data_IF_341798173769
#
_entry.id   IF_341798173769
#
_cell.length_a   1.000
_cell.length_b   1.000
_cell.length_c   1.000
_cell.angle_alpha   90.00
_cell.angle_beta   90.00
_cell.angle_gamma   90.00
#
_symmetry.space_group_name_H-M   'P 1'
#
loop_
_entity.id
_entity.type
_entity.pdbx_description
1 polymer ?
#
# COMPACT_ATOMS: atom_id res chain seq x y z
N UNK A 1 50.08 55.01 -1.64
CA UNK A 1 48.99 54.15 -1.22
C UNK A 1 47.69 54.83 -1.28
N UNK A 2 46.43 54.34 -2.34
CA UNK A 2 45.32 55.10 -2.81
C UNK A 2 44.37 53.87 -2.15
N UNK A 3 43.71 54.32 -1.07
CA UNK A 3 42.97 53.64 0.11
C UNK A 3 41.50 53.52 -1.22
N UNK A 4 41.14 52.34 -2.03
CA UNK A 4 39.90 52.32 -2.60
C UNK A 4 39.31 52.02 -1.54
N UNK A 5 38.10 53.04 -1.43
CA UNK A 5 36.66 53.30 -0.57
C UNK A 5 35.55 51.74 -1.45
N UNK A 6 35.44 51.14 -0.59
CA UNK A 6 34.65 49.45 -0.75
C UNK A 6 33.01 50.36 -0.87
N UNK A 7 32.54 49.91 -2.66
CA UNK A 7 31.12 50.50 -2.76
C UNK A 7 30.28 49.75 -1.48
N UNK A 8 29.27 50.81 -0.98
CA UNK A 8 28.38 49.94 -0.18
C UNK A 8 27.09 49.67 -0.96
N UNK A 9 26.45 48.59 0.03
CA UNK A 9 24.94 48.64 -1.16
C UNK A 9 24.05 49.79 -0.73
N UNK A 10 23.36 49.75 -1.52
CA UNK A 10 22.41 50.61 -1.93
C UNK A 10 21.07 50.36 -1.89
N UNK A 11 20.22 51.23 -0.66
CA UNK A 11 18.41 50.96 -0.64
C UNK A 11 17.89 50.10 -1.23
N UNK A 12 17.65 50.27 -2.53
CA UNK A 12 17.02 49.86 -3.87
C UNK A 12 17.85 48.05 -3.82
N UNK A 13 19.16 48.12 -3.72
CA UNK A 13 19.60 46.38 -3.92
C UNK A 13 19.39 45.70 -2.74
N UNK A 14 19.64 46.21 -1.55
CA UNK A 14 19.02 45.80 -0.36
C UNK A 14 17.30 44.97 -0.44
N UNK A 15 16.43 45.85 -1.29
CA UNK A 15 14.54 45.41 -1.28
C UNK A 15 14.95 44.78 -2.65
N UNK A 16 15.54 44.73 -3.63
CA UNK A 16 15.64 44.11 -4.80
C UNK A 16 16.37 42.43 -4.22
N UNK A 17 17.05 42.39 -3.29
CA UNK A 17 17.64 41.41 -2.99
C UNK A 17 16.87 40.59 -1.63
N UNK A 18 16.34 41.14 -0.95
CA UNK A 18 15.41 40.39 -0.33
C UNK A 18 13.96 40.13 -0.69
N UNK A 19 13.19 40.57 -2.16
CA UNK A 19 12.46 40.23 -3.01
C UNK A 19 12.81 39.31 -3.49
N UNK A 20 13.57 39.13 -3.67
CA UNK A 20 14.41 37.50 -4.50
C UNK A 20 14.85 36.76 -3.22
N UNK A 21 15.12 37.07 -2.25
CA UNK A 21 15.15 35.36 -1.25
C UNK A 21 13.79 35.31 -0.85
N UNK A 22 12.73 36.10 -0.74
CA UNK A 22 11.20 35.57 -0.12
C UNK A 22 10.87 35.13 -1.53
N UNK A 23 10.99 35.21 -2.64
CA UNK A 23 10.14 34.29 -3.51
C UNK A 23 10.96 33.03 -3.67
N UNK A 24 12.39 33.20 -3.53
CA UNK A 24 13.29 32.03 -3.45
C UNK A 24 12.72 31.41 -2.28
N UNK A 25 12.52 31.40 -1.38
CA UNK A 25 11.92 30.72 -0.24
C UNK A 25 10.86 30.17 -0.35
N UNK A 26 9.85 31.31 -0.73
CA UNK A 26 8.27 30.40 -0.96
C UNK A 26 8.53 29.52 -1.88
N UNK A 27 9.63 29.56 -3.07
CA UNK A 27 9.35 28.17 -4.26
C UNK A 27 9.72 27.29 -3.52
N UNK A 28 10.53 27.10 -2.77
CA UNK A 28 11.74 25.94 -2.15
C UNK A 28 10.98 25.37 -0.74
N UNK A 29 9.96 26.24 -0.24
CA UNK A 29 8.69 25.88 0.48
C UNK A 29 7.28 24.92 0.07
N UNK A 30 6.99 25.50 -0.43
CA UNK A 30 6.25 24.97 -1.63
C UNK A 30 6.20 23.54 -2.09
N UNK A 31 8.06 23.61 -2.92
CA UNK A 31 8.47 22.42 -3.23
C UNK A 31 8.27 21.14 -2.35
N UNK A 32 8.34 21.45 -0.74
CA UNK A 32 8.87 20.65 0.01
C UNK A 32 7.62 19.97 0.49
N UNK A 33 6.27 20.85 0.58
CA UNK A 33 4.90 20.55 0.94
C UNK A 33 4.17 19.75 -0.31
N UNK A 34 5.11 19.90 -1.20
CA UNK A 34 4.35 18.66 -2.63
C UNK A 34 5.21 17.71 -2.55
N UNK A 35 6.39 17.19 -2.19
CA UNK A 35 7.39 16.46 -1.89
C UNK A 35 7.07 15.41 -0.39
N UNK A 36 6.45 15.84 0.36
CA UNK A 36 6.01 15.30 1.52
C UNK A 36 4.70 14.62 1.16
N UNK A 37 3.96 15.17 0.45
CA UNK A 37 2.69 14.78 0.10
C UNK A 37 2.69 13.54 -0.54
N UNK A 38 3.27 13.44 -1.74
CA UNK A 38 3.51 12.66 -2.73
C UNK A 38 4.08 11.13 -1.81
N UNK A 39 5.51 12.26 -0.86
CA UNK A 39 6.07 10.37 0.11
C UNK A 39 5.08 9.74 0.76
N UNK A 40 3.77 10.62 1.31
CA UNK A 40 2.61 9.67 2.16
C UNK A 40 1.91 9.32 1.06
N UNK A 41 1.15 9.06 0.02
CA UNK A 41 0.83 8.42 -1.00
C UNK A 41 1.79 7.47 -1.41
N UNK A 42 3.13 7.73 -1.50
CA UNK A 42 3.85 6.40 -2.10
C UNK A 42 4.10 5.20 -0.68
N UNK A 43 3.92 5.66 0.63
CA UNK A 43 4.16 4.82 2.04
C UNK A 43 2.76 4.20 1.70
N UNK A 44 1.61 5.11 1.34
CA UNK A 44 0.21 3.89 1.26
C UNK A 44 -0.24 3.09 0.25
N UNK A 45 0.52 3.50 -0.89
CA UNK A 45 0.63 2.71 -2.37
C UNK A 45 1.79 1.19 -2.03
N UNK A 46 3.16 1.64 -1.15
CA UNK A 46 3.53 0.35 -1.01
C UNK A 46 3.09 -0.56 0.21
N UNK A 47 2.52 0.44 1.35
CA UNK A 47 1.66 -0.35 2.23
C UNK A 47 0.31 -1.73 1.53
N UNK A 48 -0.63 -0.95 0.63
CA UNK A 48 -1.01 -2.14 -0.32
C UNK A 48 -0.55 -2.81 -1.10
N UNK A 49 0.38 -2.79 -1.41
CA UNK A 49 1.18 -3.40 -2.68
C UNK A 49 1.92 -5.12 -1.17
N UNK A 50 2.15 -4.40 -0.06
CA UNK A 50 2.55 -5.94 0.70
C UNK A 50 1.46 -5.96 1.08
N UNK A 51 0.40 -5.59 1.64
CA UNK A 51 -0.67 -6.39 1.58
C UNK A 51 -1.44 -7.70 0.80
N UNK A 52 -1.58 -6.38 -0.94
CA UNK A 52 -2.08 -7.37 -1.71
C UNK A 52 -1.31 -8.78 -2.03
N UNK A 53 0.40 -8.62 -1.49
CA UNK A 53 1.32 -9.66 -2.13
C UNK A 53 0.66 -11.01 -0.78
N UNK A 54 0.84 -10.47 0.09
CA UNK A 54 0.64 -11.15 1.57
C UNK A 54 -0.68 -11.71 1.39
N UNK A 55 -1.93 -11.66 1.06
CA UNK A 55 -2.86 -12.39 0.63
C UNK A 55 -2.96 -13.01 -0.81
N UNK A 56 -1.86 -13.27 -1.46
CA UNK A 56 -1.49 -14.18 -2.27
C UNK A 56 -1.02 -15.48 -1.73
N UNK A 57 0.44 -14.71 -1.20
CA UNK A 57 1.49 -15.80 -0.29
C UNK A 57 0.06 -16.60 0.77
N UNK A 58 -0.78 -16.00 1.62
CA UNK A 58 -1.72 -16.72 2.13
C UNK A 58 -2.13 -18.02 1.55
N UNK A 59 -3.25 -18.13 0.47
CA UNK A 59 -3.75 -19.21 -0.36
C UNK A 59 -2.70 -19.58 -0.94
N UNK A 60 -1.14 -19.13 -1.34
CA UNK A 60 -0.27 -20.20 -1.80
C UNK A 60 0.28 -21.11 -0.39
N UNK A 61 0.05 -20.36 1.08
CA UNK A 61 0.69 -21.37 1.84
C UNK A 61 -0.39 -22.32 2.58
N UNK A 62 -1.75 -22.16 2.32
CA UNK A 62 -2.51 -23.17 2.14
C UNK A 62 -2.35 -24.12 1.19
N UNK A 63 -2.10 -24.15 0.07
CA UNK A 63 -1.61 -24.76 -0.43
C UNK A 63 -0.87 -26.08 -0.08
N UNK A 64 0.38 -25.18 0.19
CA UNK A 64 1.57 -25.52 -0.13
C UNK A 64 1.01 -26.85 1.35
N UNK A 65 0.61 -26.56 2.14
CA UNK A 65 0.36 -26.92 3.61
C UNK A 65 -0.29 -28.30 3.03
N UNK A 66 -1.38 -28.21 2.32
CA UNK A 66 -2.14 -29.54 1.79
C UNK A 66 -1.41 -30.30 1.01
N UNK A 67 -0.71 -29.75 0.18
CA UNK A 67 0.54 -30.98 -0.24
C UNK A 67 1.45 -31.37 0.78
N UNK A 68 1.82 -31.18 1.73
CA UNK A 68 2.68 -31.35 2.91
C UNK A 68 2.06 -32.44 3.59
N UNK A 69 0.69 -32.42 3.36
CA UNK A 69 0.13 -32.95 4.72
C UNK A 69 -0.86 -34.38 3.46
N UNK A 70 -0.38 -34.23 2.54
CA UNK A 70 -1.33 -35.73 1.54
C UNK A 70 -2.70 -35.52 1.10
N UNK A 71 -2.94 -33.87 1.66
CA UNK A 71 -4.19 -33.27 0.85
C UNK A 71 -4.44 -33.49 -0.82
N UNK A 72 -5.83 -32.75 -0.97
CA UNK A 72 -5.54 -32.45 -2.65
C UNK A 72 -5.57 -31.35 -2.38
N UNK A 73 -4.20 -30.32 -3.59
CA UNK A 73 -3.22 -29.29 -3.50
C UNK A 73 -4.50 -28.11 -3.62
N UNK A 74 -5.73 -28.31 -3.76
CA UNK A 74 -6.42 -27.32 -3.51
C UNK A 74 -7.86 -27.45 -2.48
N UNK A 75 -7.74 -27.79 -1.55
CA UNK A 75 -8.29 -28.49 -0.48
C UNK A 75 -8.76 -27.44 0.45
N UNK A 76 -9.62 -26.89 0.62
CA UNK A 76 -10.35 -25.37 1.42
C UNK A 76 -9.45 -23.99 0.66
N UNK A 77 -9.47 -24.64 -0.25
CA UNK A 77 -9.37 -23.35 -1.67
C UNK A 77 -10.32 -22.96 -2.65
N UNK A 78 -11.65 -22.50 -2.22
CA UNK A 78 -12.69 -22.64 -3.53
C UNK A 78 -12.43 -21.44 -4.27
N UNK A 79 -13.42 -21.19 -5.37
CA UNK A 79 -13.63 -20.26 -6.14
C UNK A 79 -14.67 -19.07 -5.03
N UNK A 80 -14.34 -17.80 -5.22
CA UNK A 80 -14.93 -17.06 -4.16
C UNK A 80 -14.11 -15.78 -4.52
N UNK A 81 -14.82 -14.65 -3.48
CA UNK A 81 -14.43 -13.69 -2.53
C UNK A 81 -14.09 -14.17 -1.05
N UNK A 82 -12.33 -14.12 -0.49
CA UNK A 82 -12.20 -14.13 0.71
C UNK A 82 -11.16 -13.02 1.06
N UNK A 83 -11.31 -12.89 2.42
CA UNK A 83 -11.20 -11.84 3.75
C UNK A 83 -10.19 -13.58 3.99
N UNK A 84 -8.53 -12.72 4.29
CA UNK A 84 -7.33 -13.69 4.93
C UNK A 84 -7.02 -12.71 5.78
N UNK A 85 -6.15 -13.24 6.86
CA UNK A 85 -5.03 -12.58 7.47
C UNK A 85 -3.93 -13.62 7.58
N UNK A 86 -2.71 -13.09 8.42
CA UNK A 86 -1.37 -13.74 8.14
C UNK A 86 -1.10 -14.91 8.57
N UNK A 87 -2.10 -15.29 9.40
CA UNK A 87 -2.14 -17.23 10.21
C UNK A 87 -3.39 -17.73 9.40
N UNK A 88 -4.28 -17.41 8.60
CA UNK A 88 -5.15 -18.01 7.83
C UNK A 88 -4.92 -19.71 7.71
N UNK A 89 -5.19 -20.38 8.06
CA UNK A 89 -5.34 -21.73 7.12
C UNK A 89 -6.67 -22.23 6.86
N UNK A 90 -7.55 -21.06 6.66
CA UNK A 90 -8.88 -21.20 6.02
C UNK A 90 -9.32 -19.61 5.64
N UNK A 91 -9.61 -20.17 4.46
CA UNK A 91 -10.89 -18.55 4.56
C UNK A 91 -12.02 -18.27 4.56
N UNK A 92 -12.32 -16.76 5.02
CA UNK A 92 -13.10 -16.44 5.35
C UNK A 92 -14.08 -15.78 4.06
N UNK A 93 -15.53 -15.87 3.95
CA UNK A 93 -16.10 -15.24 2.88
C UNK A 93 -16.43 -14.30 3.27
N UNK A 94 -16.01 -12.93 2.09
CA UNK A 94 -16.57 -11.73 1.84
C UNK A 94 -17.69 -11.10 0.82
N UNK A 95 -18.60 -10.58 1.59
CA UNK A 95 -18.69 -9.47 0.33
C UNK A 95 -17.82 -8.40 -0.50
N UNK A 96 -17.64 -8.65 -1.57
CA UNK A 96 -16.67 -7.70 -2.63
C UNK A 96 -16.89 -6.37 -2.39
N UNK A 97 -18.32 -6.57 -2.48
CA UNK A 97 -18.55 -5.21 -2.79
C UNK A 97 -18.51 -3.96 -1.58
N UNK A 98 -18.96 -4.74 -0.30
CA UNK A 98 -18.46 -4.21 0.93
C UNK A 98 -17.90 -4.91 1.72
N UNK A 99 -16.47 -4.87 1.56
CA UNK A 99 -15.65 -5.15 2.50
C UNK A 99 -15.32 -4.60 3.68
N UNK A 100 -14.86 -5.60 4.44
CA UNK A 100 -14.18 -5.11 5.84
C UNK A 100 -13.16 -4.29 6.05
N UNK A 101 -13.27 -3.20 6.94
CA UNK A 101 -11.64 -2.55 7.14
C UNK A 101 -10.71 -3.54 7.74
N UNK A 102 -9.17 -3.64 6.84
CA UNK A 102 -8.16 -4.41 7.59
C UNK A 102 -8.41 -3.73 8.85
N UNK A 103 -8.22 -4.26 10.26
CA UNK A 103 -7.65 -3.38 11.67
C UNK A 103 -5.96 -3.82 11.77
N UNK A 104 -5.46 -3.24 12.50
CA UNK A 104 -3.87 -3.43 13.20
C UNK A 104 -3.94 -3.28 14.43
N UNK A 105 -3.64 -4.42 15.13
CA UNK A 105 -3.11 -4.93 16.72
C UNK A 105 -2.09 -3.79 16.67
N UNK A 106 -1.83 -4.37 18.30
CA UNK A 106 -0.76 -3.26 19.25
C UNK A 106 1.18 -4.00 18.66
N UNK A 107 0.93 -4.94 17.95
CA UNK A 107 1.69 -5.59 17.79
C UNK A 107 2.29 -5.80 16.06
N UNK A 108 1.13 -5.20 15.31
CA UNK A 108 1.46 -4.08 14.07
C UNK A 108 0.93 -5.36 12.81
N UNK A 109 0.31 -6.35 13.21
CA UNK A 109 -0.19 -7.52 12.35
C UNK A 109 -1.67 -7.04 11.87
N UNK A 110 -2.21 -7.17 10.53
CA UNK A 110 -3.51 -7.16 9.78
C UNK A 110 -4.09 -8.42 10.35
N UNK A 111 -5.45 -7.96 10.68
CA UNK A 111 -6.73 -8.76 11.32
C UNK A 111 -7.80 -8.37 10.76
N UNK A 112 -8.78 -8.97 11.15
CA UNK A 112 -10.67 -8.26 10.95
C UNK A 112 -10.90 -8.33 12.43
N UNK A 113 -10.65 -9.25 13.97
CA UNK A 113 -10.98 -9.41 14.64
C UNK A 113 -10.41 -8.22 16.07
N UNK A 114 -9.18 -7.84 16.21
CA UNK A 114 -8.39 -6.89 16.87
C UNK A 114 -8.12 -5.72 16.40
N UNK A 115 -7.55 -4.59 16.73
CA UNK A 115 -7.54 -3.66 16.70
C UNK A 115 -7.91 -2.68 16.10
N UNK A 116 -7.62 -1.34 15.92
CA UNK A 116 -8.15 0.21 15.28
C UNK A 116 -7.95 -0.36 13.46
N UNK A 117 -9.06 -0.15 13.15
CA UNK A 117 -9.70 0.09 11.88
C UNK A 117 -8.32 1.03 11.07
N UNK A 118 -7.44 0.28 9.77
CA UNK A 118 -7.11 0.80 9.08
C UNK A 118 -7.67 1.53 7.71
N UNK A 119 -7.34 2.24 6.78
CA UNK A 119 -7.76 2.83 6.10
C UNK A 119 -7.48 2.03 4.56
N UNK A 120 -7.38 0.37 4.95
CA UNK A 120 -7.16 -0.29 3.75
C UNK A 120 -8.07 -0.93 3.69
N UNK A 121 -8.42 -2.19 2.73
CA UNK A 121 -9.46 -3.40 3.07
C UNK A 121 -8.96 -4.33 1.99
N UNK A 122 -9.69 -5.32 1.95
CA UNK A 122 -8.54 -6.36 0.65
C UNK A 122 -9.76 -7.48 1.22
N UNK A 123 -9.57 -7.71 -0.47
CA UNK A 123 -10.28 -8.60 -1.01
C UNK A 123 -9.75 -9.66 -1.20
N UNK A 124 -9.07 -10.90 -1.74
CA UNK A 124 -8.82 -12.15 -2.26
C UNK A 124 -9.64 -12.71 -3.34
N UNK A 125 -9.81 -12.63 -4.48
CA UNK A 125 -10.19 -13.09 -4.84
C UNK A 125 -9.90 -14.57 -5.64
N UNK A 126 -10.79 -16.30 -5.52
CA UNK A 126 -9.64 -17.11 -6.10
C UNK A 126 -10.55 -17.64 -7.22
N UNK A 127 -10.22 -17.87 -8.65
CA UNK A 127 -10.64 -18.66 -9.20
C UNK A 127 -10.11 -20.14 -9.72
N UNK A 128 -10.63 -21.17 -10.19
CA UNK A 128 -9.90 -21.76 -10.47
C UNK A 128 -10.32 -22.68 -12.06
N UNK A 129 -9.22 -22.70 -12.47
CA UNK A 129 -9.85 -23.40 -14.25
C UNK A 129 -8.53 -24.92 -14.34
N UNK A 130 -9.25 -25.29 -14.34
CA UNK A 130 -8.70 -26.95 -14.33
C UNK A 130 -7.28 -27.31 -12.95
N UNK A 131 -6.06 -27.38 -13.88
CA UNK A 131 -4.94 -27.48 -12.84
C UNK A 131 -4.12 -25.93 -12.21
N UNK A 132 -5.00 -24.96 -12.55
CA UNK A 132 -4.38 -23.87 -11.81
C UNK A 132 -5.50 -22.78 -11.52
N UNK A 133 -5.08 -22.46 -10.12
CA UNK A 133 -5.24 -21.45 -9.58
C UNK A 133 -4.80 -20.28 -9.34
N UNK A 134 -5.95 -19.63 -9.99
CA UNK A 134 -5.69 -18.18 -10.00
C UNK A 134 -6.21 -17.39 -8.78
N UNK A 135 -5.17 -16.69 -8.41
CA UNK A 135 -5.56 -15.75 -6.92
C UNK A 135 -5.22 -13.87 -7.31
N UNK A 136 -6.30 -13.52 -7.51
CA UNK A 136 -6.61 -11.92 -7.29
C UNK A 136 -6.50 -11.35 -5.96
N UNK A 137 -5.59 -10.82 -5.84
CA UNK A 137 -5.67 -10.10 -3.94
C UNK A 137 -5.58 -8.51 -4.34
N UNK A 138 -6.89 -7.97 -3.76
CA UNK A 138 -6.68 -6.38 -4.50
C UNK A 138 -6.93 -5.77 -2.93
N UNK A 139 -6.39 -4.67 -2.78
CA UNK A 139 -6.06 -3.66 -1.79
C UNK A 139 -6.92 -2.42 -2.31
N UNK A 140 -8.11 -1.82 -1.36
CA UNK A 140 -8.36 -0.33 -1.92
C UNK A 140 -8.07 0.13 -0.24
N UNK A 141 -8.02 1.54 -0.81
CA UNK A 141 -7.92 2.27 0.57
C UNK A 141 -8.51 4.07 0.09
N UNK A 142 -8.85 5.14 0.87
CA UNK A 142 -8.86 6.30 0.26
C UNK A 142 -7.71 7.03 0.43
N UNK A 143 -7.08 8.49 -0.28
CA UNK A 143 -6.36 8.76 -0.26
C UNK A 143 -6.75 10.22 -0.43
N UNK A 144 -6.88 11.58 0.55
CA UNK A 144 -7.98 12.65 0.05
C UNK A 144 -9.28 12.36 -0.22
N UNK A 145 -9.79 11.49 -0.08
CA UNK A 145 -11.22 11.90 -1.03
C UNK A 145 -11.34 11.22 -2.20
N UNK A 146 -10.06 10.09 -3.04
CA UNK A 146 -10.37 9.94 -4.29
C UNK A 146 -9.86 7.98 -3.96
N UNK A 147 -10.87 7.27 -3.87
CA UNK A 147 -10.46 5.52 -4.08
C UNK A 147 -9.50 5.22 -4.83
N UNK A 148 -8.71 4.67 -4.05
CA UNK A 148 -7.08 4.45 -4.87
C UNK A 148 -7.54 2.71 -5.07
N UNK A 149 -6.74 1.90 -5.66
CA UNK A 149 -7.09 0.08 -5.87
C UNK A 149 -5.62 -0.17 -6.08
N UNK A 150 -5.09 -1.30 -5.85
CA UNK A 150 -4.32 -2.07 -5.76
C UNK A 150 -4.08 -3.32 -6.12
N UNK A 151 -3.69 -4.22 -7.46
CA UNK A 151 -3.77 -5.45 -7.21
C UNK A 151 -2.97 -6.15 -7.99
N UNK A 152 -2.19 -7.81 -6.66
CA UNK A 152 -1.65 -8.71 -7.45
C UNK A 152 -2.25 -9.73 -7.56
N UNK A 153 -1.90 -10.09 -9.15
CA UNK A 153 -2.49 -12.02 -9.33
C UNK A 153 -1.38 -12.71 -8.93
N UNK A 154 -1.63 -13.41 -9.42
CA UNK A 154 -0.63 -15.20 -8.84
C UNK A 154 -0.97 -16.60 -9.90
N UNK A 155 -0.75 -17.09 -10.53
CA UNK A 155 -1.37 -18.63 -10.75
C UNK A 155 -0.23 -19.42 -10.30
N UNK A 156 -0.82 -20.29 -9.43
CA UNK A 156 -0.52 -21.50 -8.54
C UNK A 156 -1.09 -22.80 -9.14
N UNK A 157 -0.12 -23.31 -10.00
CA UNK A 157 -0.34 -24.88 -10.81
C UNK A 157 -0.18 -26.13 -9.67
N UNK A 158 -1.41 -27.06 -10.18
CA UNK A 158 -0.85 -28.53 -9.79
C UNK A 158 0.23 -29.37 -10.10
N UNK A 159 1.22 -28.71 -9.48
CA UNK A 159 2.60 -29.26 -9.51
C UNK A 159 3.17 -30.70 -8.93
N UNK A 160 2.78 -31.59 -9.39
CA UNK A 160 3.17 -33.46 -9.24
C UNK A 160 4.26 -33.78 -10.39
#
# INVERSE_FOLDING_TARGET
MKNKLQKGMTFLELLVAMFVLIVGISGVAAMLSNTMSASNSNVSRLQAAYLAGEGVEIVRNIRDNNILNYNGWHNGISPGSWEVVYDSMTLSGVDPANPNFLKIDNNGFYNYDVGSDSTFKRVVDININGDVLEITSRVSWQEKGVDQELEVISHLYNWR
#
